data_IF_109199773608
#
_entry.id   IF_109199773608
#
_cell.length_a   1.000
_cell.length_b   1.000
_cell.length_c   1.000
_cell.angle_alpha   90.00
_cell.angle_beta   90.00
_cell.angle_gamma   90.00
#
_symmetry.space_group_name_H-M   'P 1'
#
loop_
_entity.id
_entity.type
_entity.pdbx_description
1 polymer ?
#
# COMPACT_ATOMS: atom_id res chain seq x y z
N UNK A 1 -20.47 -27.96 -6.47
CA UNK A 1 -20.19 -27.98 -7.84
C UNK A 1 -18.94 -27.16 -7.92
N UNK A 2 -18.16 -27.68 -8.12
CA UNK A 2 -16.47 -26.95 -8.31
C UNK A 2 -16.02 -26.57 -9.32
N UNK A 3 -15.89 -24.92 -9.11
CA UNK A 3 -15.60 -24.70 -10.39
C UNK A 3 -14.15 -23.88 -10.57
N UNK A 4 -13.34 -24.22 -11.49
CA UNK A 4 -12.50 -23.94 -11.60
C UNK A 4 -11.46 -22.24 -11.79
N UNK A 5 -10.75 -21.65 -11.42
CA UNK A 5 -9.98 -20.43 -11.28
C UNK A 5 -8.47 -20.41 -11.44
N UNK A 6 -8.39 -19.57 -12.61
CA UNK A 6 -7.18 -19.43 -13.07
C UNK A 6 -6.55 -17.99 -12.84
N UNK A 7 -5.75 -17.45 -12.18
CA UNK A 7 -5.41 -16.14 -11.86
C UNK A 7 -3.77 -16.32 -12.50
N UNK A 8 -3.38 -14.91 -12.75
CA UNK A 8 -2.23 -14.44 -13.34
C UNK A 8 -1.19 -13.65 -12.22
N UNK A 9 -0.26 -13.88 -12.02
CA UNK A 9 0.54 -13.19 -10.61
C UNK A 9 1.63 -13.51 -11.48
N UNK A 10 2.89 -12.36 -10.75
CA UNK A 10 4.12 -12.23 -10.39
C UNK A 10 4.83 -13.35 -10.40
N UNK A 11 5.60 -13.59 -11.28
CA UNK A 11 6.62 -15.30 -10.72
C UNK A 11 6.96 -15.38 -9.51
N UNK A 12 7.61 -14.35 -8.97
CA UNK A 12 8.38 -14.41 -7.90
C UNK A 12 7.34 -14.35 -6.44
N UNK A 13 6.18 -13.53 -6.43
CA UNK A 13 5.12 -13.97 -5.57
C UNK A 13 4.74 -15.03 -5.06
N UNK A 14 4.41 -15.24 -6.56
CA UNK A 14 3.80 -16.55 -6.44
C UNK A 14 4.75 -17.71 -5.72
N UNK A 15 6.39 -17.93 -6.22
CA UNK A 15 7.47 -18.75 -5.40
C UNK A 15 7.74 -18.22 -3.98
N UNK A 16 7.28 -17.00 -3.58
CA UNK A 16 7.21 -16.77 -2.21
C UNK A 16 6.37 -17.29 -1.55
N UNK A 17 5.25 -16.94 -1.93
CA UNK A 17 3.75 -17.47 -1.13
C UNK A 17 3.73 -19.09 -1.18
N UNK A 18 4.27 -19.59 -2.18
CA UNK A 18 4.79 -21.42 -1.99
C UNK A 18 5.26 -21.51 -1.22
N UNK A 19 6.68 -21.17 -1.07
CA UNK A 19 7.67 -21.24 0.17
C UNK A 19 6.96 -21.23 1.39
N UNK A 20 6.43 -20.15 1.58
CA UNK A 20 5.71 -19.89 3.39
C UNK A 20 4.70 -21.00 3.12
N UNK A 21 3.56 -21.10 2.33
CA UNK A 21 2.65 -22.56 2.67
C UNK A 21 3.37 -23.77 2.50
N UNK A 22 4.30 -23.80 1.65
CA UNK A 22 4.74 -25.16 1.98
C UNK A 22 5.16 -25.43 3.92
N UNK A 23 6.26 -23.74 4.28
CA UNK A 23 7.06 -24.32 5.78
C UNK A 23 5.67 -24.30 6.79
N UNK A 24 4.36 -23.90 6.37
CA UNK A 24 3.36 -23.75 7.02
C UNK A 24 2.42 -25.26 7.07
N UNK A 25 3.21 -26.08 6.63
CA UNK A 25 2.61 -27.62 6.12
C UNK A 25 1.04 -27.77 5.51
N UNK A 26 1.42 -26.27 4.36
CA UNK A 26 -0.23 -25.72 4.00
C UNK A 26 -0.13 -25.93 2.16
N UNK A 27 -0.82 -26.65 1.33
CA UNK A 27 -0.83 -26.20 -0.33
C UNK A 27 -1.20 -24.78 -0.53
N UNK A 28 -0.73 -23.85 -1.34
CA UNK A 28 -0.80 -23.04 -1.94
C UNK A 28 -2.82 -23.11 -2.25
N UNK A 29 -3.17 -23.85 -2.63
CA UNK A 29 -5.22 -23.65 -3.09
C UNK A 29 -5.78 -23.65 -1.77
N UNK A 30 -5.06 -24.63 -0.96
CA UNK A 30 -5.63 -24.53 0.55
C UNK A 30 -5.79 -22.77 0.99
N UNK A 31 -4.56 -22.19 1.15
CA UNK A 31 -4.38 -20.79 1.35
C UNK A 31 -5.18 -19.83 0.74
N UNK A 32 -5.13 -19.97 -0.76
CA UNK A 32 -6.26 -19.38 -1.94
C UNK A 32 -7.86 -19.41 -0.68
N UNK A 33 -7.91 -20.59 -1.07
CA UNK A 33 -9.48 -20.96 -0.51
C UNK A 33 -9.51 -20.64 1.04
N UNK A 34 -9.40 -20.05 1.37
CA UNK A 34 -8.96 -19.70 2.98
C UNK A 34 -9.38 -18.19 2.94
N UNK A 35 -8.42 -17.46 2.18
CA UNK A 35 -8.57 -16.41 2.21
C UNK A 35 -9.92 -15.97 0.97
N UNK A 36 -10.41 -16.38 0.21
CA UNK A 36 -11.41 -16.33 -0.74
C UNK A 36 -12.47 -16.85 0.60
N UNK A 37 -12.76 -17.83 1.43
CA UNK A 37 -13.78 -17.50 2.45
C UNK A 37 -13.84 -16.44 3.50
N UNK A 38 -12.48 -16.02 4.09
CA UNK A 38 -12.19 -15.16 4.78
C UNK A 38 -12.71 -13.72 4.39
N UNK A 39 -12.67 -13.48 3.01
CA UNK A 39 -12.88 -12.59 2.05
C UNK A 39 -14.66 -12.19 2.34
N UNK A 40 -15.46 -13.71 2.36
CA UNK A 40 -16.88 -13.76 2.20
C UNK A 40 -17.23 -13.29 3.57
N UNK A 41 -16.38 -13.92 4.67
CA UNK A 41 -17.02 -13.67 5.89
C UNK A 41 -16.60 -12.27 6.71
N UNK A 42 -15.95 -11.30 5.64
CA UNK A 42 -15.61 -10.60 6.27
C UNK A 42 -14.86 -10.14 7.58
N UNK A 43 -13.44 -10.94 7.12
CA UNK A 43 -12.21 -10.98 8.35
C UNK A 43 -11.15 -10.31 7.31
N UNK A 44 -11.13 -10.23 5.47
CA UNK A 44 -10.62 -9.40 4.83
C UNK A 44 -11.17 -8.99 4.38
N UNK A 45 -10.53 -6.78 4.35
CA UNK A 45 -11.15 -5.88 3.63
C UNK A 45 -9.80 -5.12 3.29
N UNK A 46 -10.60 -4.88 1.90
CA UNK A 46 -9.40 -4.23 1.11
C UNK A 46 -9.79 -2.71 0.79
N UNK A 47 -8.88 -2.09 1.16
CA UNK A 47 -9.02 -0.62 1.23
C UNK A 47 -7.83 -0.20 -0.26
N UNK A 48 -8.85 0.56 -0.87
CA UNK A 48 -7.81 1.35 -1.78
C UNK A 48 -8.03 2.57 -1.54
N UNK A 49 -6.48 2.51 -0.94
CA UNK A 49 -6.13 4.22 -0.87
C UNK A 49 -5.48 4.93 -1.95
N UNK A 50 -6.58 5.55 -2.68
CA UNK A 50 -5.54 6.57 -3.86
C UNK A 50 -4.70 7.38 -2.75
N UNK A 51 -4.08 7.28 -2.82
CA UNK A 51 -2.80 8.40 -2.71
C UNK A 51 -2.86 9.45 -3.42
N UNK A 52 -3.67 10.61 -3.60
CA UNK A 52 -3.29 11.66 -3.80
C UNK A 52 -2.52 12.13 -3.71
N UNK A 53 -1.05 12.63 -4.51
CA UNK A 53 -0.10 13.07 -4.64
C UNK A 53 -0.04 14.20 -4.02
N UNK A 54 0.47 14.97 -2.89
CA UNK A 54 0.35 16.09 -2.71
C UNK A 54 0.53 17.23 -3.43
N UNK A 55 -0.37 18.02 -4.01
CA UNK A 55 -0.53 19.03 -4.41
C UNK A 55 0.72 19.92 -3.81
N UNK A 56 1.78 19.75 -4.58
CA UNK A 56 3.22 20.59 -3.89
C UNK A 56 2.99 22.15 -4.17
N UNK A 57 2.22 22.89 -3.75
CA UNK A 57 1.90 24.37 -3.93
C UNK A 57 3.58 25.17 -4.16
N UNK A 58 4.40 25.25 -5.03
CA UNK A 58 5.70 25.79 -4.62
C UNK A 58 5.23 27.50 -4.36
N UNK A 59 5.61 27.62 -3.21
CA UNK A 59 5.46 29.63 -3.37
C UNK A 59 6.68 30.01 -3.92
N UNK A 60 6.67 30.90 -4.80
CA UNK A 60 7.77 31.50 -4.93
C UNK A 60 7.82 33.07 -4.23
N UNK A 61 8.91 32.65 -3.49
CA UNK A 61 9.31 33.66 -2.40
C UNK A 61 9.74 35.06 -2.82
N UNK A 62 9.01 35.84 -3.47
CA UNK A 62 8.76 37.05 -3.36
C UNK A 62 9.75 37.86 -2.31
N UNK A 63 10.47 39.21 -3.09
CA UNK A 63 11.24 39.74 -2.19
C UNK A 63 10.51 40.44 -0.89
N UNK A 64 9.45 40.66 -0.88
CA UNK A 64 8.64 41.10 0.35
C UNK A 64 8.40 39.74 1.06
N UNK A 65 8.14 38.63 0.82
CA UNK A 65 8.29 37.43 1.49
C UNK A 65 9.36 37.08 2.45
N UNK A 66 10.70 37.31 1.19
CA UNK A 66 12.27 37.40 2.33
C UNK A 66 12.19 37.93 3.02
N UNK A 67 11.83 39.45 3.06
CA UNK A 67 12.08 40.45 4.46
C UNK A 67 11.40 39.98 5.57
N UNK A 68 10.19 39.57 5.12
CA UNK A 68 9.42 38.75 6.51
C UNK A 68 10.26 37.73 7.08
N UNK A 69 10.65 37.14 6.57
CA UNK A 69 11.28 35.42 6.75
C UNK A 69 12.18 36.14 7.70
N UNK A 70 13.23 37.07 7.05
CA UNK A 70 14.47 37.52 7.62
C UNK A 70 14.56 38.31 9.00
N UNK A 71 13.47 38.81 9.02
CA UNK A 71 12.63 39.75 10.81
C UNK A 71 12.38 38.84 11.57
N UNK A 72 11.59 37.59 11.56
CA UNK A 72 11.47 36.43 11.86
C UNK A 72 12.56 35.82 12.54
N UNK A 73 13.52 35.56 11.92
CA UNK A 73 14.52 34.58 12.28
C UNK A 73 15.57 36.01 13.31
N UNK A 74 15.31 37.09 13.10
CA UNK A 74 16.16 37.83 13.94
C UNK A 74 15.27 38.51 15.63
N UNK A 75 14.51 38.07 15.30
CA UNK A 75 13.64 38.30 16.48
C UNK A 75 13.82 37.17 17.64
N UNK A 76 14.16 35.94 16.73
CA UNK A 76 14.36 34.67 17.40
C UNK A 76 15.72 33.66 18.04
N UNK A 77 17.39 35.09 17.60
CA UNK A 77 18.36 35.56 18.06
C UNK A 77 17.97 36.11 19.14
#
# INVERSE_FOLDING_TARGET
>A
MQSQVIFKTEQNLKKAALKKAKKEGMSLKMVLNHCMKDYVDGKIHFYFSYQKEPEVEILEVTPDLQKKMDKIVDLLK
#
